data_IF_718019878263
#
_entry.id   IF_718019878263
#
_cell.length_a   1.000
_cell.length_b   1.000
_cell.length_c   1.000
_cell.angle_alpha   90.00
_cell.angle_beta   90.00
_cell.angle_gamma   90.00
#
_symmetry.space_group_name_H-M   'P 1'
#
loop_
_entity.id
_entity.type
_entity.pdbx_description
1 polymer ?
#
# COMPACT_ATOMS: atom_id res chain seq x y z
N UNK A 1 10.79 -10.51 17.05
CA UNK A 1 10.51 -9.60 16.10
C UNK A 1 9.82 -10.19 15.09
N UNK A 2 8.90 -9.75 14.22
CA UNK A 2 7.87 -10.57 13.17
C UNK A 2 8.36 -11.24 12.50
N UNK A 3 9.19 -11.21 11.86
CA UNK A 3 10.14 -12.30 10.83
C UNK A 3 9.50 -11.94 9.06
N UNK A 4 8.50 -10.85 9.17
CA UNK A 4 8.29 -10.94 7.98
C UNK A 4 9.16 -10.67 6.74
N UNK A 5 8.32 -11.04 5.43
CA UNK A 5 9.45 -10.74 4.48
C UNK A 5 8.76 -9.14 3.94
N UNK A 6 8.97 -8.09 3.25
CA UNK A 6 8.70 -7.17 2.83
C UNK A 6 9.84 -7.04 1.12
N UNK A 7 9.09 -6.68 0.33
CA UNK A 7 9.55 -6.05 -1.05
C UNK A 7 9.59 -4.76 -1.43
N UNK A 8 10.21 -3.96 -1.40
CA UNK A 8 10.07 -2.83 -2.03
C UNK A 8 10.16 -2.64 -3.37
N UNK A 9 9.19 -1.27 -3.03
CA UNK A 9 8.42 -0.51 -4.53
C UNK A 9 8.26 -1.43 -5.88
N UNK A 10 7.20 -1.96 -5.28
CA UNK A 10 6.73 -3.79 -6.16
C UNK A 10 5.36 -3.00 -6.63
N UNK A 11 5.50 -3.40 -8.17
CA UNK A 11 4.39 -3.08 -9.12
C UNK A 11 3.16 -4.09 -8.95
N UNK A 12 1.91 -3.54 -8.43
CA UNK A 12 0.22 -4.23 -7.69
C UNK A 12 -0.16 -3.68 -9.17
N UNK A 13 -0.37 -4.07 -10.19
CA UNK A 13 -1.47 -3.75 -11.15
C UNK A 13 -1.19 -2.60 -11.93
N UNK A 14 -1.77 -1.35 -11.56
CA UNK A 14 -1.84 -0.25 -12.56
C UNK A 14 -0.88 0.66 -11.27
N UNK A 15 -0.68 -0.06 -9.90
CA UNK A 15 0.28 1.09 -9.16
C UNK A 15 1.71 0.32 -8.72
N UNK A 16 2.73 1.17 -7.98
CA UNK A 16 3.56 0.61 -7.50
C UNK A 16 3.52 1.05 -5.75
N UNK A 17 3.63 0.09 -5.19
CA UNK A 17 3.34 0.12 -3.98
C UNK A 17 5.42 0.17 -2.87
N UNK A 18 5.16 1.27 -2.28
CA UNK A 18 6.58 1.27 -1.46
C UNK A 18 6.97 -0.18 -0.78
N UNK A 19 6.12 -0.81 -0.32
CA UNK A 19 6.46 -1.80 0.40
C UNK A 19 5.01 -3.09 0.40
N UNK A 20 5.43 -4.57 0.29
CA UNK A 20 4.45 -5.48 0.45
C UNK A 20 5.24 -6.88 0.81
N UNK A 21 4.23 -7.14 1.50
CA UNK A 21 4.52 -8.77 2.16
C UNK A 21 3.60 -9.66 1.85
N UNK A 22 3.78 -10.23 0.96
CA UNK A 22 2.95 -11.65 0.53
C UNK A 22 2.61 -12.41 1.09
N UNK A 23 3.12 -12.44 2.19
CA UNK A 23 2.86 -13.71 3.82
C UNK A 23 1.66 -13.69 3.99
N UNK A 24 1.41 -12.07 4.37
CA UNK A 24 0.47 -11.37 4.83
C UNK A 24 -0.85 -10.61 4.04
N UNK A 25 -0.37 -10.45 2.51
CA UNK A 25 -1.02 -9.74 1.77
C UNK A 25 -1.80 -8.01 2.01
N UNK A 26 -0.12 -8.09 2.88
CA UNK A 26 -0.26 -6.13 3.14
C UNK A 26 0.58 -5.68 2.03
N UNK A 27 0.16 -4.03 2.02
CA UNK A 27 0.73 -2.98 1.21
C UNK A 27 1.08 -2.30 2.28
N UNK A 28 2.05 -1.44 2.40
CA UNK A 28 2.47 0.00 3.06
C UNK A 28 2.86 1.02 1.84
N UNK A 29 1.79 2.03 1.78
CA UNK A 29 2.31 3.19 1.11
C UNK A 29 2.98 4.15 1.52
N UNK A 30 4.08 5.43 1.47
CA UNK A 30 4.56 6.49 2.11
C UNK A 30 3.76 7.62 1.45
N UNK A 31 3.12 7.95 1.73
CA UNK A 31 2.61 9.66 1.46
C UNK A 31 3.53 10.47 1.39
N UNK A 32 3.41 10.96 0.08
CA UNK A 32 4.80 12.73 0.07
C UNK A 32 4.12 13.58 0.87
N UNK A 33 2.90 13.51 1.81
CA UNK A 33 2.08 14.87 1.91
C UNK A 33 1.59 15.86 0.95
N UNK A 34 1.58 14.91 -0.08
CA UNK A 34 0.77 15.56 -0.98
C UNK A 34 -0.23 14.88 -1.35
N UNK A 35 -0.81 13.98 -0.99
CA UNK A 35 -2.33 13.51 -0.78
C UNK A 35 -3.37 14.42 -0.32
N UNK A 36 -3.82 15.47 -1.12
CA UNK A 36 -5.35 16.35 -0.60
C UNK A 36 -6.25 15.04 -0.49
N UNK A 37 -6.54 14.20 -0.25
CA UNK A 37 -7.22 12.80 -0.44
C UNK A 37 -8.16 13.50 -1.66
N UNK A 38 -7.62 13.44 -2.97
CA UNK A 38 -7.87 13.52 -4.44
C UNK A 38 -8.76 12.06 -4.80
N UNK A 39 -9.87 12.38 -5.55
CA UNK A 39 -10.69 11.32 -5.94
C UNK A 39 -9.82 10.26 -7.11
N UNK A 40 -8.64 10.67 -7.13
CA UNK A 40 -7.91 9.64 -7.69
C UNK A 40 -7.17 8.74 -6.54
N UNK A 41 -6.99 9.33 -5.67
CA UNK A 41 -6.22 8.25 -4.26
C UNK A 41 -7.35 7.48 -3.61
N UNK A 42 -8.81 8.06 -3.31
CA UNK A 42 -9.69 7.48 -3.07
C UNK A 42 -9.93 5.82 -4.19
N UNK A 43 -9.56 6.19 -5.48
CA UNK A 43 -9.89 5.11 -6.71
C UNK A 43 -8.78 4.29 -6.23
N UNK A 44 -7.68 4.84 -5.75
CA UNK A 44 -6.61 3.84 -6.17
C UNK A 44 -6.37 2.95 -4.71
N UNK A 45 -6.44 3.24 -3.71
CA UNK A 45 -6.82 3.12 -2.92
C UNK A 45 -7.94 1.78 -1.96
N UNK A 46 -8.97 2.27 -2.87
CA UNK A 46 -10.01 0.82 -2.83
C UNK A 46 -9.79 -0.01 -4.18
N UNK A 47 -8.60 -0.21 -5.13
CA UNK A 47 -8.27 -0.69 -5.66
C UNK A 47 -7.38 -1.54 -5.07
N UNK A 48 -6.61 -0.73 -4.39
CA UNK A 48 -5.46 -2.03 -3.65
C UNK A 48 -6.19 -2.62 -2.26
N UNK A 49 -7.31 -2.11 -2.04
CA UNK A 49 -7.90 -2.87 -0.91
C UNK A 49 -8.41 -4.39 -1.50
N UNK A 50 -9.27 -4.35 -2.74
CA UNK A 50 -9.73 -5.37 -3.04
C UNK A 50 -8.42 -6.41 -3.73
N UNK A 51 -7.33 -5.80 -3.93
CA UNK A 51 -6.32 -6.57 -4.27
C UNK A 51 -5.26 -7.21 -3.12
N UNK A 52 -4.90 -6.68 -1.90
CA UNK A 52 -4.40 -6.56 -0.69
C UNK A 52 -5.35 -7.45 0.20
N UNK A 53 -5.30 -8.37 0.74
CA UNK A 53 -5.96 -8.78 1.80
C UNK A 53 -6.42 -8.22 3.25
N UNK A 54 -5.39 -6.89 3.65
CA UNK A 54 -6.06 -6.17 4.87
C UNK A 54 -5.10 -4.96 4.78
N UNK A 55 -5.82 -4.06 4.83
CA UNK A 55 -5.07 -2.54 4.99
C UNK A 55 -4.64 -2.51 6.04
N UNK A 56 -3.64 -2.92 6.79
CA UNK A 56 -3.16 -1.81 8.34
C UNK A 56 -1.90 -0.84 8.49
N UNK A 57 -2.05 0.10 8.43
CA UNK A 57 -1.04 1.41 8.70
C UNK A 57 -0.87 2.12 7.48
N UNK A 58 -1.54 2.83 6.99
CA UNK A 58 -1.16 4.18 6.58
C UNK A 58 0.23 4.73 7.57
N UNK A 59 1.19 4.52 7.21
CA UNK A 59 2.16 5.11 8.29
C UNK A 59 2.24 6.63 7.60
N UNK A 60 2.19 7.80 7.89
CA UNK A 60 2.22 9.32 8.26
C UNK A 60 3.25 9.36 8.84
N UNK A 61 4.22 9.81 8.43
CA UNK A 61 5.32 10.00 9.57
C UNK A 61 5.00 11.74 9.16
#
# INVERSE_FOLDING_TARGET
>A
MLGLKFRRQKILGPYIVDFRCHERMLVIALDGGQHEDSPADRLRDAWLERRAARRNLLLVL
#
